data_IF_712843877749
#
_entry.id   IF_712843877749
#
_cell.length_a   1.000
_cell.length_b   1.000
_cell.length_c   1.000
_cell.angle_alpha   90.00
_cell.angle_beta   90.00
_cell.angle_gamma   90.00
#
_symmetry.space_group_name_H-M   'P 1'
#
loop_
_entity.id
_entity.type
_entity.pdbx_description
1 polymer ?
#
# COMPACT_ATOMS: atom_id res chain seq x y z
N UNK A 1 -11.67 3.24 -19.15
CA UNK A 1 -11.25 3.30 -18.08
C UNK A 1 -9.36 3.50 -18.03
N UNK A 2 -8.79 4.50 -17.81
CA UNK A 2 -7.14 4.76 -17.78
C UNK A 2 -6.58 3.72 -17.79
N UNK A 3 -5.48 3.29 -18.43
CA UNK A 3 -5.05 1.53 -17.95
C UNK A 3 -4.12 1.84 -16.71
N UNK A 4 -3.59 3.42 -16.66
CA UNK A 4 -3.29 3.60 -15.11
C UNK A 4 -4.11 3.21 -13.98
N UNK A 5 -5.47 3.20 -14.29
CA UNK A 5 -6.44 3.30 -12.98
C UNK A 5 -6.94 1.55 -12.17
N UNK A 6 -6.91 0.92 -13.91
CA UNK A 6 -7.16 -0.66 -13.74
C UNK A 6 -5.85 -1.13 -12.81
N UNK A 7 -4.76 -0.46 -13.38
CA UNK A 7 -3.22 -1.19 -12.69
C UNK A 7 -3.03 -0.67 -11.21
N UNK A 8 -3.35 0.98 -10.83
CA UNK A 8 -4.17 0.91 -9.14
C UNK A 8 -4.89 0.31 -8.85
N UNK A 9 -6.32 -0.31 -9.31
CA UNK A 9 -6.75 -1.01 -8.43
C UNK A 9 -6.38 -2.67 -8.45
N UNK A 10 -5.36 -3.22 -9.22
CA UNK A 10 -4.96 -4.59 -9.35
C UNK A 10 -3.86 -4.49 -8.26
N UNK A 11 -2.95 -3.81 -8.02
CA UNK A 11 -1.88 -3.22 -6.82
C UNK A 11 -2.62 -3.16 -5.78
N UNK A 12 -3.66 -2.47 -5.45
CA UNK A 12 -4.62 -2.52 -4.52
C UNK A 12 -4.97 -3.76 -3.63
N UNK A 13 -5.24 -4.56 -4.66
CA UNK A 13 -6.25 -5.95 -4.59
C UNK A 13 -5.11 -6.95 -4.36
N UNK A 14 -4.03 -7.17 -4.58
CA UNK A 14 -2.83 -7.70 -4.52
C UNK A 14 -2.19 -7.61 -3.46
N UNK A 15 -1.85 -6.25 -2.76
CA UNK A 15 -1.48 -6.00 -1.20
C UNK A 15 -2.52 -6.10 -0.23
N UNK A 16 -3.78 -5.89 -0.63
CA UNK A 16 -4.86 -5.82 0.56
C UNK A 16 -4.75 -7.37 0.35
N UNK A 17 -4.87 -8.50 0.01
CA UNK A 17 -5.19 -9.74 -0.01
C UNK A 17 -3.72 -10.22 0.71
N UNK A 18 -2.46 -10.15 0.60
CA UNK A 18 -1.41 -10.11 1.08
C UNK A 18 -1.51 -9.51 2.85
N UNK A 19 -2.05 -8.65 2.68
CA UNK A 19 -1.78 -7.53 4.33
C UNK A 19 -2.87 -8.40 5.00
N UNK A 20 -4.17 -9.25 4.15
CA UNK A 20 -4.99 -9.86 5.34
C UNK A 20 -3.96 -11.15 5.56
N UNK A 21 -3.59 -11.63 4.68
CA UNK A 21 -2.63 -12.92 4.93
C UNK A 21 -1.60 -12.77 6.09
N UNK A 22 -0.89 -11.94 6.15
CA UNK A 22 -0.12 -11.41 6.86
C UNK A 22 -0.71 -11.22 8.44
N UNK A 23 -1.94 -10.48 8.69
CA UNK A 23 -2.34 -10.53 9.50
C UNK A 23 -2.90 -11.26 10.34
N UNK A 24 -2.47 -12.93 10.55
CA UNK A 24 -2.86 -13.86 11.04
C UNK A 24 -1.78 -14.32 11.90
N UNK A 25 0.05 -13.36 10.99
CA UNK A 25 0.62 -13.47 12.24
C UNK A 25 0.94 -12.85 13.38
N UNK A 26 1.00 -13.26 14.47
CA UNK A 26 1.08 -12.02 16.29
C UNK A 26 2.16 -10.96 15.66
N UNK A 27 2.98 -10.33 14.80
CA UNK A 27 3.71 -9.37 14.36
C UNK A 27 3.62 -8.96 13.10
N UNK A 28 2.01 -8.51 13.29
CA UNK A 28 1.25 -7.95 11.79
C UNK A 28 1.80 -6.83 11.45
N UNK A 29 1.97 -5.50 12.67
CA UNK A 29 2.01 -4.50 12.57
C UNK A 29 3.72 -4.08 11.81
N UNK A 30 4.76 -5.54 12.07
CA UNK A 30 5.72 -4.95 11.30
C UNK A 30 6.29 -4.65 10.05
N UNK A 31 5.51 -6.00 9.68
CA UNK A 31 5.03 -6.26 7.97
C UNK A 31 4.70 -5.02 7.19
N UNK A 32 3.66 -4.76 7.61
CA UNK A 32 2.54 -3.41 7.40
C UNK A 32 3.68 -2.23 7.20
N UNK A 33 4.47 -2.17 8.06
CA UNK A 33 5.29 -1.12 8.42
C UNK A 33 6.29 -1.00 7.32
N UNK A 34 6.87 -2.26 7.21
CA UNK A 34 7.75 -2.21 6.22
C UNK A 34 7.63 -2.15 4.67
N UNK A 35 6.19 -2.20 4.37
CA UNK A 35 5.47 -2.31 3.54
C UNK A 35 5.44 -1.05 3.02
N UNK A 36 4.95 -0.23 3.97
CA UNK A 36 4.83 1.42 3.32
C UNK A 36 5.57 2.06 3.59
N UNK A 37 6.89 1.71 4.08
CA UNK A 37 8.58 2.39 4.09
C UNK A 37 8.91 2.07 2.33
N UNK A 38 8.92 0.74 2.27
CA UNK A 38 8.95 0.50 1.05
C UNK A 38 8.29 1.30 0.00
N UNK A 39 6.85 1.24 -0.06
CA UNK A 39 6.23 2.06 -1.30
C UNK A 39 6.58 3.42 -0.87
N UNK A 40 6.69 4.31 0.08
CA UNK A 40 7.17 5.81 0.17
C UNK A 40 8.69 5.57 -0.89
N UNK A 41 9.30 4.89 -0.22
CA UNK A 41 11.19 4.89 -0.80
C UNK A 41 10.67 4.61 -2.00
N UNK A 42 9.88 3.81 -2.80
CA UNK A 42 9.96 3.94 -4.00
C UNK A 42 8.97 4.88 -4.94
N UNK A 43 8.20 5.59 -4.03
CA UNK A 43 7.83 6.84 -4.50
C UNK A 43 9.29 7.89 -4.97
N UNK A 44 9.58 7.85 -4.21
CA UNK A 44 10.60 9.11 -4.02
C UNK A 44 11.48 8.69 -4.65
N UNK A 45 12.40 7.77 -5.27
CA UNK A 45 13.44 7.28 -5.91
C UNK A 45 12.58 7.42 -7.13
N UNK A 46 11.74 7.00 -7.30
CA UNK A 46 10.74 7.03 -9.04
C UNK A 46 10.36 8.71 -9.44
N UNK A 47 10.42 9.19 -8.21
CA UNK A 47 10.30 11.06 -8.88
C UNK A 47 11.66 11.38 -9.29
N UNK A 48 12.39 10.80 -8.08
CA UNK A 48 13.90 11.71 -8.16
C UNK A 48 14.31 11.81 -9.64
N UNK A 49 14.13 10.16 -10.07
CA UNK A 49 14.45 9.66 -11.09
C UNK A 49 13.68 10.02 -12.53
N UNK A 50 12.67 10.78 -12.22
CA UNK A 50 11.80 11.25 -13.16
C UNK A 50 12.08 12.95 -13.49
N UNK A 51 12.09 13.53 -12.33
CA UNK A 51 12.72 15.10 -12.48
C UNK A 51 13.90 14.91 -13.20
N UNK A 52 15.33 14.21 -12.52
CA UNK A 52 16.70 14.16 -13.48
C UNK A 52 16.53 13.72 -15.30
N UNK A 53 15.42 12.98 -15.43
CA UNK A 53 15.28 12.68 -16.95
C UNK A 53 14.18 13.79 -17.81
N UNK A 54 13.57 14.86 -17.41
CA UNK A 54 12.79 14.99 -18.14
C UNK A 54 12.89 16.62 -17.57
N UNK A 55 12.77 17.79 -18.68
CA UNK A 55 13.49 19.26 -18.71
C UNK A 55 11.69 19.63 -18.19
N UNK A 56 10.93 19.29 -19.10
CA UNK A 56 9.09 19.52 -18.61
C UNK A 56 8.29 18.81 -17.57
N UNK A 57 8.90 18.65 -16.10
CA UNK A 57 8.12 17.57 -15.39
C UNK A 57 6.75 18.75 -14.85
N UNK A 58 5.31 17.85 -15.64
CA UNK A 58 4.33 18.27 -15.23
C UNK A 58 3.46 17.51 -13.73
N UNK A 59 3.03 18.57 -13.05
CA UNK A 59 2.71 17.75 -11.66
C UNK A 59 1.81 16.26 -12.20
N UNK A 60 0.92 16.42 -12.56
CA UNK A 60 -0.03 15.83 -13.22
C UNK A 60 0.45 14.33 -13.42
N UNK A 61 1.51 14.53 -14.39
CA UNK A 61 2.19 13.05 -14.68
C UNK A 61 2.82 12.23 -13.40
N UNK A 62 3.23 12.88 -12.48
CA UNK A 62 4.18 12.77 -11.16
C UNK A 62 2.87 11.90 -10.40
N UNK A 63 2.05 12.73 -10.18
CA UNK A 63 0.74 12.47 -9.69
C UNK A 63 0.11 10.73 -10.31
N UNK A 64 -0.13 10.61 -11.47
CA UNK A 64 -0.68 9.97 -12.00
C UNK A 64 0.50 8.15 -11.95
N UNK A 65 1.75 8.65 -11.75
CA UNK A 65 2.36 7.34 -11.69
C UNK A 65 2.63 7.31 -10.15
N UNK A 66 2.66 8.25 -9.34
CA UNK A 66 2.61 7.79 -7.87
C UNK A 66 1.00 6.96 -7.80
N UNK A 67 0.28 7.39 -8.31
CA UNK A 67 -1.01 6.48 -7.43
C UNK A 67 -1.29 5.23 -7.32
N UNK A 68 -0.49 4.32 -8.07
CA UNK A 68 -0.84 2.74 -7.48
C UNK A 68 0.38 2.71 -6.33
N UNK A 69 1.16 3.40 -6.07
CA UNK A 69 1.98 3.31 -4.74
C UNK A 69 1.15 4.06 -3.67
N UNK A 70 0.84 5.21 -3.78
CA UNK A 70 -0.70 5.73 -2.95
C UNK A 70 -1.91 4.85 -2.63
N UNK A 71 -2.23 4.26 -3.39
CA UNK A 71 -3.20 2.89 -2.93
C UNK A 71 -2.90 1.89 -2.74
N UNK A 72 -1.68 1.57 -3.16
CA UNK A 72 -0.76 0.42 -1.87
C UNK A 72 -0.65 0.87 -0.65
N UNK A 73 0.01 1.82 -0.25
CA UNK A 73 -0.10 2.72 1.23
C UNK A 73 -1.61 2.68 2.01
N UNK A 74 -2.84 3.22 1.23
CA UNK A 74 -3.53 2.97 1.46
C UNK A 74 -4.22 1.25 1.93
N UNK A 75 -3.59 0.69 1.15
CA UNK A 75 -4.71 -0.74 1.29
C UNK A 75 -3.46 -1.48 2.31
N UNK A 76 -2.54 -0.91 2.70
CA UNK A 76 -1.56 -1.10 4.17
C UNK A 76 -2.20 -0.47 5.09
N UNK A 77 -2.45 0.55 5.46
CA UNK A 77 -3.57 1.27 6.30
C UNK A 77 -4.57 0.64 6.19
N UNK A 78 -5.45 0.49 5.88
CA UNK A 78 -6.98 -0.02 6.17
C UNK A 78 -6.53 -1.82 6.54
N UNK A 79 -5.85 -2.58 5.83
CA UNK A 79 -5.17 -3.95 6.33
C UNK A 79 -4.37 -3.96 8.10
N UNK A 80 -4.10 -2.90 8.11
CA UNK A 80 -3.57 -2.58 9.65
C UNK A 80 -4.67 -2.26 11.16
N UNK A 81 -5.28 -0.84 10.65
CA UNK A 81 -6.73 -1.28 11.20
C UNK A 81 -7.10 -1.70 11.13
N UNK A 82 -7.98 -2.70 10.05
CA UNK A 82 -8.75 -3.99 10.25
C UNK A 82 -7.67 -5.14 11.26
N UNK A 83 -7.21 -5.24 10.85
CA UNK A 83 -5.74 -5.80 11.94
C UNK A 83 -6.14 -5.57 13.34
N UNK A 84 -6.14 -4.74 13.83
CA UNK A 84 -6.01 -4.16 14.92
C UNK A 84 -7.79 -4.06 15.72
N UNK A 85 -8.98 -3.91 14.92
CA UNK A 85 -10.22 -4.13 15.34
C UNK A 85 -10.92 -5.59 15.25
N UNK A 86 -9.84 -6.20 13.66
CA UNK A 86 -10.99 -7.58 13.64
C UNK A 86 -10.11 -8.37 14.50
N UNK A 87 -9.21 -8.94 14.55
CA UNK A 87 -8.41 -9.94 15.32
C UNK A 87 -8.67 -9.65 17.10
N UNK A 88 -8.64 -8.79 17.69
CA UNK A 88 -8.98 -8.83 19.06
C UNK A 88 -10.55 -9.49 19.16
N UNK A 89 -11.09 -8.82 18.55
CA UNK A 89 -12.70 -9.48 18.42
C UNK A 89 -12.61 -10.86 17.90
N UNK A 90 -12.08 -11.31 17.04
CA UNK A 90 -11.92 -13.01 16.56
C UNK A 90 -11.20 -13.94 17.76
N UNK A 91 -9.88 -13.13 18.50
CA UNK A 91 -9.44 -13.91 19.35
C UNK A 91 -9.84 -14.02 20.54
N UNK A 92 -10.85 -13.28 21.01
CA UNK A 92 -11.68 -12.65 22.37
C UNK A 92 -13.24 -13.86 21.78
N UNK A 93 -13.52 -14.30 20.92
CA UNK A 93 -14.42 -15.83 20.38
C UNK A 93 -13.78 -16.73 20.64
N UNK A 94 -12.70 -17.21 20.65
CA UNK A 94 -11.81 -18.19 19.79
C UNK A 94 -11.13 -18.64 21.43
N UNK A 95 -11.47 -17.66 22.49
CA UNK A 95 -11.16 -18.18 23.73
C UNK A 95 -12.40 -18.24 24.70
N UNK A 96 -13.24 -19.38 24.28
CA UNK A 96 -14.49 -20.18 24.84
C UNK A 96 -13.77 -21.35 24.56
#
# INVERSE_FOLDING_TARGET
MSPAFSYSIAVFLIIFVAGCSVNLLRQHYIFQLIGIAFFFTYIVVNSALFVERTINVTFRQLFYRSLPSLFGMSACLICLTLGVWVFPAIRSKFKE
#
